data_IF_963239492607
#
_entry.id   IF_963239492607
#
_cell.length_a   1.000
_cell.length_b   1.000
_cell.length_c   1.000
_cell.angle_alpha   90.00
_cell.angle_beta   90.00
_cell.angle_gamma   90.00
#
_symmetry.space_group_name_H-M   'P 1'
#
loop_
_entity.id
_entity.type
_entity.pdbx_description
1 polymer ?
#
# COMPACT_ATOMS: atom_id res chain seq x y z
N UNK A 1 -0.90 3.26 11.49
CA UNK A 1 -0.75 1.83 11.28
C UNK A 1 0.68 1.31 10.74
N UNK A 2 0.74 0.57 11.37
CA UNK A 2 1.86 -0.73 10.78
C UNK A 2 1.46 -2.49 10.54
N UNK A 3 2.15 -2.81 9.54
CA UNK A 3 1.58 -4.38 9.35
C UNK A 3 2.67 -5.34 9.32
N UNK A 4 2.59 -6.59 9.99
CA UNK A 4 3.05 -7.40 10.01
C UNK A 4 2.93 -8.53 9.44
N UNK A 5 3.81 -9.18 9.10
CA UNK A 5 3.34 -10.65 8.19
C UNK A 5 4.30 -11.68 8.99
N UNK A 6 3.32 -13.06 8.27
CA UNK A 6 3.85 -14.42 8.97
C UNK A 6 5.09 -14.87 8.27
N UNK A 7 5.79 -14.35 7.93
CA UNK A 7 6.88 -14.73 6.93
C UNK A 7 8.32 -14.63 8.00
N UNK A 8 8.99 -15.47 7.12
CA UNK A 8 10.70 -15.82 7.76
C UNK A 8 11.17 -15.00 6.99
N UNK A 9 12.00 -13.80 8.01
CA UNK A 9 12.57 -12.56 7.86
C UNK A 9 13.75 -13.01 7.25
N UNK A 10 14.89 -13.87 7.51
CA UNK A 10 15.96 -13.97 6.44
C UNK A 10 15.26 -14.58 4.73
N UNK A 11 14.03 -15.06 4.61
CA UNK A 11 13.85 -15.49 3.56
C UNK A 11 12.48 -14.74 2.77
N UNK A 12 12.04 -13.25 3.39
CA UNK A 12 10.86 -12.87 2.82
C UNK A 12 11.33 -12.57 1.45
N UNK A 13 9.85 -12.52 1.07
CA UNK A 13 9.62 -12.42 -0.39
C UNK A 13 8.07 -11.19 -0.60
N UNK A 14 7.79 -10.78 -1.76
CA UNK A 14 6.75 -10.45 -2.25
C UNK A 14 5.75 -11.25 -2.00
N UNK A 15 4.34 -10.81 -1.69
CA UNK A 15 3.27 -11.56 -1.93
C UNK A 15 2.93 -12.37 -3.01
N UNK A 16 3.44 -12.01 -3.98
CA UNK A 16 3.10 -12.41 -5.25
C UNK A 16 4.10 -12.87 -5.89
N UNK A 17 5.26 -13.56 -5.17
CA UNK A 17 6.46 -14.12 -5.44
C UNK A 17 6.19 -15.46 -4.82
N UNK A 18 6.89 -16.49 -5.73
CA UNK A 18 7.17 -17.88 -4.80
C UNK A 18 8.55 -18.21 -3.88
N UNK A 19 8.18 -19.46 -2.89
CA UNK A 19 9.55 -19.66 -1.99
C UNK A 19 9.18 -18.18 -0.98
N UNK A 20 8.14 -18.27 -0.62
CA UNK A 20 7.41 -17.80 0.52
C UNK A 20 7.26 -18.94 1.77
N UNK A 21 8.46 -18.40 2.73
CA UNK A 21 8.34 -19.50 3.98
C UNK A 21 7.93 -18.51 5.32
N UNK A 22 6.76 -19.24 6.03
CA UNK A 22 5.91 -18.72 6.96
C UNK A 22 6.44 -19.71 8.32
N UNK A 23 6.53 -18.82 9.11
CA UNK A 23 6.80 -18.80 10.70
C UNK A 23 5.45 -19.85 11.37
N UNK A 24 5.95 -20.58 12.43
CA UNK A 24 5.22 -21.12 12.82
C UNK A 24 3.70 -19.64 13.40
N UNK A 25 2.65 -20.49 13.60
CA UNK A 25 1.36 -19.48 14.30
C UNK A 25 1.66 -18.49 15.76
N UNK A 26 2.61 -19.40 16.41
CA UNK A 26 2.88 -18.48 17.92
C UNK A 26 3.56 -17.24 17.38
N UNK A 27 4.82 -18.11 16.26
CA UNK A 27 5.58 -16.92 16.12
C UNK A 27 5.25 -15.55 15.48
N UNK A 28 4.50 -15.51 14.61
CA UNK A 28 3.30 -14.41 14.33
C UNK A 28 2.88 -13.78 15.00
N UNK A 29 2.03 -14.63 15.92
CA UNK A 29 1.54 -13.83 17.14
C UNK A 29 1.78 -13.33 18.23
N UNK A 30 3.55 -14.02 18.37
CA UNK A 30 4.65 -13.04 19.18
C UNK A 30 5.11 -11.51 18.29
N UNK A 31 5.65 -11.65 17.34
CA UNK A 31 5.75 -10.48 16.49
C UNK A 31 4.56 -9.19 16.44
N UNK A 32 3.42 -9.83 16.72
CA UNK A 32 1.98 -9.05 16.71
C UNK A 32 1.78 -8.52 18.03
N UNK A 33 1.97 -8.93 19.40
CA UNK A 33 2.58 -8.66 20.75
C UNK A 33 3.53 -7.75 20.80
N UNK A 34 4.51 -7.98 20.03
CA UNK A 34 5.82 -7.11 20.49
C UNK A 34 5.56 -5.54 19.81
N UNK A 35 4.32 -5.57 18.42
CA UNK A 35 4.60 -4.56 18.01
C UNK A 35 3.18 -3.78 18.98
N UNK A 36 2.42 -4.55 19.22
CA UNK A 36 1.27 -3.71 20.34
C UNK A 36 2.57 -3.32 22.06
N UNK A 37 3.21 -4.10 22.20
CA UNK A 37 4.25 -3.46 23.37
C UNK A 37 4.98 -2.52 22.84
N UNK A 38 5.28 -2.41 21.81
CA UNK A 38 5.92 -0.82 21.34
C UNK A 38 4.91 0.47 21.32
N UNK A 39 4.05 0.27 20.74
CA UNK A 39 3.31 0.92 20.58
C UNK A 39 2.44 1.52 22.00
N UNK A 40 2.38 0.88 23.03
CA UNK A 40 1.92 0.96 24.17
C UNK A 40 3.07 1.64 25.51
N UNK A 41 4.39 1.10 25.30
CA UNK A 41 5.76 1.79 25.96
C UNK A 41 6.11 3.32 25.20
N UNK A 42 5.34 3.33 23.96
CA UNK A 42 5.75 4.65 23.48
C UNK A 42 4.64 5.59 23.49
N UNK A 43 3.50 4.96 24.42
CA UNK A 43 2.22 5.73 24.43
C UNK A 43 1.40 6.29 23.59
N UNK A 44 1.20 5.45 22.28
CA UNK A 44 0.55 6.31 21.23
C UNK A 44 -0.36 5.19 20.94
N UNK A 45 -1.34 5.43 20.42
CA UNK A 45 -2.54 4.25 19.79
C UNK A 45 -2.38 3.65 18.70
N UNK A 46 -1.23 3.20 18.30
CA UNK A 46 -0.97 2.96 16.63
C UNK A 46 -1.66 1.72 16.36
N UNK A 47 -2.26 1.82 14.95
CA UNK A 47 -2.95 0.49 14.65
C UNK A 47 -1.74 -0.28 14.19
N UNK A 48 -2.21 -1.75 14.50
CA UNK A 48 -1.39 -2.72 14.29
C UNK A 48 -2.19 -3.76 13.40
N UNK A 49 -1.69 -4.35 12.20
CA UNK A 49 -2.16 -5.02 10.89
C UNK A 49 -1.74 -5.93 10.98
N UNK A 50 -2.36 -7.13 11.14
CA UNK A 50 -1.83 -8.96 10.90
C UNK A 50 -1.56 -9.31 9.31
N UNK A 51 -0.92 -9.50 8.90
CA UNK A 51 -0.69 -10.28 7.55
C UNK A 51 -0.88 -11.74 7.02
N UNK A 52 -1.37 -12.47 6.61
CA UNK A 52 -1.03 -13.77 6.83
C UNK A 52 -0.81 -14.06 5.29
N UNK A 53 0.49 -14.44 4.66
CA UNK A 53 0.99 -14.97 3.21
C UNK A 53 0.43 -16.44 3.36
N UNK A 54 0.12 -17.28 3.83
CA UNK A 54 -0.84 -18.95 3.81
C UNK A 54 -1.28 -19.42 2.49
N UNK A 55 -2.17 -18.31 1.93
CA UNK A 55 -2.97 -18.23 0.21
C UNK A 55 -1.92 -19.00 -0.21
N UNK A 56 -0.54 -18.58 -0.68
CA UNK A 56 0.63 -19.27 -1.59
C UNK A 56 1.77 -19.74 -1.15
N UNK A 57 2.22 -19.55 0.39
CA UNK A 57 3.36 -19.76 0.96
C UNK A 57 3.42 -21.38 1.25
N UNK A 58 3.61 -22.40 1.00
CA UNK A 58 4.02 -23.57 0.71
C UNK A 58 5.16 -24.09 2.00
N UNK A 59 5.61 -23.20 2.33
CA UNK A 59 6.72 -23.65 3.45
C UNK A 59 6.16 -23.18 4.54
N UNK A 60 6.88 -23.71 5.69
CA UNK A 60 6.77 -23.62 7.36
C UNK A 60 8.26 -24.05 8.06
N UNK A 61 8.65 -23.30 8.79
CA UNK A 61 9.72 -23.07 9.18
C UNK A 61 9.73 -24.37 10.71
N UNK A 62 8.67 -24.74 11.15
CA UNK A 62 8.55 -25.56 12.28
C UNK A 62 7.61 -26.29 12.24
N UNK A 63 7.10 -27.61 12.94
CA UNK A 63 6.15 -27.55 12.81
C UNK A 63 5.16 -27.91 14.53
N UNK A 64 6.11 -26.71 15.56
CA UNK A 64 6.01 -26.75 16.62
C UNK A 64 4.44 -26.39 17.12
N UNK A 65 4.15 -25.76 16.47
CA UNK A 65 2.24 -25.21 16.68
C UNK A 65 1.44 -26.13 16.41
N UNK A 66 0.46 -26.74 17.64
CA UNK A 66 -0.43 -26.75 16.61
C UNK A 66 -1.80 -26.80 15.76
N UNK A 67 -1.67 -25.46 15.67
CA UNK A 67 -2.61 -24.73 14.57
C UNK A 67 -2.23 -24.50 13.03
N UNK A 68 -0.40 -24.93 12.95
CA UNK A 68 -0.17 -25.38 11.84
C UNK A 68 0.08 -27.09 11.28
N UNK A 69 -0.25 -27.76 12.31
CA UNK A 69 -0.19 -29.00 12.05
C UNK A 69 -1.28 -29.70 11.16
N UNK A 70 -2.32 -29.17 11.16
CA UNK A 70 -3.23 -29.63 10.20
C UNK A 70 -3.25 -29.79 8.83
N UNK A 71 -2.02 -28.60 8.48
CA UNK A 71 -1.56 -28.24 6.93
C UNK A 71 -0.28 -28.90 5.88
N UNK A 72 0.48 -29.39 7.94
CA UNK A 72 1.21 -30.26 6.79
C UNK A 72 1.66 -31.25 6.27
N UNK A 73 2.51 -31.32 5.07
CA UNK A 73 2.47 -32.66 4.31
C UNK A 73 3.28 -34.37 5.08
N UNK A 74 3.81 -33.37 5.57
CA UNK A 74 5.02 -34.35 6.47
C UNK A 74 6.48 -34.41 5.74
N UNK A 75 6.50 -33.90 4.59
CA UNK A 75 7.89 -33.50 3.73
C UNK A 75 8.51 -32.92 4.37
N UNK A 76 9.83 -32.85 4.05
CA UNK A 76 11.06 -31.33 4.53
C UNK A 76 11.63 -30.98 2.93
N UNK A 77 11.99 -29.82 3.09
CA UNK A 77 13.18 -29.60 2.12
C UNK A 77 14.75 -30.05 2.38
N UNK A 78 15.70 -29.41 1.66
CA UNK A 78 17.38 -29.82 2.06
C UNK A 78 17.53 -28.82 3.20
N UNK A 79 17.01 -27.52 3.02
CA UNK A 79 16.97 -26.20 3.98
C UNK A 79 16.50 -26.54 5.36
N UNK A 80 15.88 -27.89 5.37
CA UNK A 80 14.61 -28.56 6.57
C UNK A 80 13.32 -27.44 6.43
N UNK A 81 13.49 -27.08 5.79
CA UNK A 81 11.57 -26.39 5.89
C UNK A 81 10.47 -27.26 5.94
N UNK A 82 9.47 -27.52 6.49
CA UNK A 82 8.42 -28.53 6.34
C UNK A 82 7.47 -27.56 5.33
N UNK A 83 6.90 -29.11 4.30
CA UNK A 83 6.38 -28.30 3.48
C UNK A 83 4.50 -28.69 3.70
N UNK A 84 3.94 -27.24 3.56
CA UNK A 84 2.27 -27.33 4.06
C UNK A 84 1.38 -27.10 2.73
N UNK A 85 0.52 -27.19 3.02
CA UNK A 85 -0.78 -27.37 1.98
C UNK A 85 -1.18 -25.45 1.80
N UNK A 86 -0.42 -25.07 1.27
CA UNK A 86 -1.32 -23.50 0.96
C UNK A 86 -2.77 -23.29 0.72
N UNK A 87 -3.23 -21.87 0.94
CA UNK A 87 -4.66 -22.25 0.33
C UNK A 87 -5.70 -21.23 1.37
N UNK A 88 -7.17 -21.23 0.94
CA UNK A 88 -8.02 -20.62 2.09
C UNK A 88 -7.86 -21.26 3.16
N UNK A 89 -7.84 -22.33 3.59
CA UNK A 89 -8.49 -23.29 4.99
C UNK A 89 -7.37 -22.28 5.72
N UNK A 90 -6.06 -22.69 5.18
CA UNK A 90 -4.54 -22.15 6.24
C UNK A 90 -4.53 -20.59 6.28
N UNK A 91 -5.19 -20.20 5.70
CA UNK A 91 -5.32 -18.62 5.83
C UNK A 91 -6.04 -18.71 6.58
N UNK A 92 -7.53 -18.43 6.57
CA UNK A 92 -8.65 -18.68 7.82
C UNK A 92 -8.27 -19.33 9.13
N UNK A 93 -7.65 -20.31 9.15
CA UNK A 93 -6.88 -20.48 10.62
C UNK A 93 -6.07 -19.49 10.75
N UNK A 94 -5.17 -18.96 10.16
CA UNK A 94 -4.31 -17.76 10.77
C UNK A 94 -4.76 -16.76 10.86
N UNK A 95 -5.68 -16.03 10.11
CA UNK A 95 -5.97 -15.02 10.24
C UNK A 95 -7.27 -14.90 11.44
N UNK A 96 -7.71 -15.64 11.87
CA UNK A 96 -8.49 -16.27 12.89
C UNK A 96 -7.85 -16.14 14.45
N UNK A 97 -6.64 -17.01 14.34
CA UNK A 97 -5.56 -16.88 15.54
C UNK A 97 -4.88 -15.32 15.75
N UNK A 98 -4.87 -14.40 14.29
CA UNK A 98 -4.13 -13.60 14.89
C UNK A 98 -5.08 -12.45 14.95
N UNK A 99 -6.69 -12.25 14.54
CA UNK A 99 -7.39 -11.01 15.18
C UNK A 99 -7.22 -10.77 16.45
N UNK A 100 -7.35 -11.64 17.43
CA UNK A 100 -7.55 -11.41 18.52
C UNK A 100 -6.45 -10.20 18.87
N UNK A 101 -4.85 -10.10 18.13
CA UNK A 101 -3.61 -9.41 18.60
C UNK A 101 -3.69 -8.38 17.61
N UNK A 102 -4.58 -8.21 16.72
CA UNK A 102 -4.35 -7.16 15.69
C UNK A 102 -5.55 -6.29 15.49
N UNK A 103 -5.41 -4.90 14.92
CA UNK A 103 -6.62 -4.26 14.96
C UNK A 103 -7.48 -4.45 13.67
N UNK A 104 -6.49 -4.94 12.54
CA UNK A 104 -6.94 -5.40 11.33
C UNK A 104 -6.37 -6.46 11.15
N UNK A 105 -7.11 -7.63 10.03
CA UNK A 105 -6.33 -8.73 9.42
C UNK A 105 -6.12 -8.44 7.55
N UNK A 106 -5.33 -9.07 7.18
CA UNK A 106 -5.20 -8.76 5.77
C UNK A 106 -4.46 -10.86 5.55
N UNK A 107 -5.46 -11.16 4.29
CA UNK A 107 -4.63 -12.24 3.63
C UNK A 107 -3.75 -11.46 2.31
N UNK A 108 -2.79 -11.72 2.45
CA UNK A 108 -2.39 -11.69 0.63
C UNK A 108 -3.01 -12.71 -0.34
N UNK A 109 -3.25 -12.25 -1.34
CA UNK A 109 -3.99 -13.56 -2.35
C UNK A 109 -3.32 -13.53 -3.63
N UNK A 110 -3.33 -14.44 -4.29
CA UNK A 110 -2.79 -14.51 -6.04
C UNK A 110 -3.36 -13.97 -6.98
N UNK A 111 -4.94 -13.48 -6.98
CA UNK A 111 -5.99 -12.97 -7.82
C UNK A 111 -6.32 -12.19 -6.96
N UNK A 112 -7.18 -11.27 -7.94
CA UNK A 112 -8.03 -10.08 -7.57
C UNK A 112 -9.81 -10.73 -7.12
N UNK A 113 -9.95 -11.79 -6.54
CA UNK A 113 -11.01 -12.69 -6.30
C UNK A 113 -11.86 -12.69 -5.09
N UNK A 114 -13.31 -12.28 -5.78
CA UNK A 114 -14.57 -11.28 -4.41
C UNK A 114 -14.66 -12.56 -3.72
N UNK A 115 -15.27 -13.80 -4.19
CA UNK A 115 -15.34 -15.16 -4.14
C UNK A 115 -14.96 -15.61 -2.80
N UNK A 116 -13.41 -15.68 -2.56
CA UNK A 116 -12.00 -15.90 -2.36
C UNK A 116 -12.04 -14.71 -0.80
N UNK A 117 -12.28 -13.51 -1.30
CA UNK A 117 -12.13 -12.71 -0.49
C UNK A 117 -13.71 -12.49 0.97
N UNK A 118 -14.76 -12.89 -0.03
CA UNK A 118 -16.05 -13.04 0.56
C UNK A 118 -15.68 -14.51 1.72
N UNK A 119 -15.57 -15.05 1.22
CA UNK A 119 -15.36 -16.97 2.54
C UNK A 119 -14.28 -16.32 3.22
N UNK A 120 -13.39 -15.63 3.39
CA UNK A 120 -11.99 -15.12 4.09
C UNK A 120 -12.59 -14.33 5.01
N UNK A 121 -13.48 -13.25 4.80
CA UNK A 121 -14.12 -12.40 5.40
C UNK A 121 -15.23 -13.31 6.57
N UNK A 122 -16.08 -13.93 5.88
CA UNK A 122 -17.09 -14.67 6.55
C UNK A 122 -16.55 -15.68 8.30
N UNK A 123 -15.47 -16.22 8.01
CA UNK A 123 -14.82 -17.23 9.08
C UNK A 123 -14.40 -16.15 9.69
N UNK A 124 -13.46 -15.64 9.72
CA UNK A 124 -12.51 -14.34 10.14
C UNK A 124 -14.06 -13.43 11.32
N UNK A 125 -14.73 -13.43 10.68
CA UNK A 125 -15.80 -12.19 11.01
C UNK A 125 -16.74 -13.29 12.11
N UNK A 126 -16.96 -13.95 11.86
CA UNK A 126 -17.87 -15.87 12.60
C UNK A 126 -17.15 -15.86 14.02
N UNK A 127 -16.12 -15.68 13.74
CA UNK A 127 -14.75 -15.91 15.08
C UNK A 127 -14.50 -14.84 15.87
N UNK A 128 -14.31 -13.48 15.33
CA UNK A 128 -14.42 -12.25 15.35
C UNK A 128 -14.94 -11.25 15.22
N UNK A 129 -16.15 -11.38 16.29
CA UNK A 129 -17.20 -10.36 15.53
C UNK A 129 -17.19 -8.60 15.39
N UNK A 130 -16.88 -7.79 14.64
CA UNK A 130 -16.26 -6.63 14.24
C UNK A 130 -14.78 -6.63 13.58
N UNK A 131 -14.27 -7.56 13.36
CA UNK A 131 -12.71 -7.49 13.41
C UNK A 131 -12.49 -6.67 11.73
N UNK A 132 -11.55 -5.69 11.91
CA UNK A 132 -11.68 -4.83 10.76
C UNK A 132 -10.80 -5.88 9.74
N UNK A 133 -11.25 -5.73 8.46
CA UNK A 133 -10.29 -6.57 7.44
C UNK A 133 -9.59 -5.35 6.49
N UNK A 134 -8.62 -5.82 5.75
CA UNK A 134 -7.23 -5.29 5.02
C UNK A 134 -7.67 -5.73 3.71
N UNK A 135 -7.49 -5.27 2.71
CA UNK A 135 -7.03 -5.70 1.14
C UNK A 135 -5.68 -5.18 0.37
N UNK A 136 -5.21 -5.94 0.12
CA UNK A 136 -4.41 -5.14 -1.57
C UNK A 136 -4.68 -5.43 -2.55
N UNK A 137 -5.30 -4.48 -3.23
CA UNK A 137 -5.54 -4.20 -4.31
C UNK A 137 -4.87 -4.27 -5.64
N UNK A 138 -3.86 -5.40 -5.62
CA UNK A 138 -2.53 -5.45 -5.92
C UNK A 138 -2.13 -5.07 -7.38
N UNK A 139 -1.07 -4.38 -7.89
CA UNK A 139 -0.61 -4.15 -9.48
C UNK A 139 -0.40 -5.47 -9.98
N UNK A 140 0.20 -6.33 -9.03
CA UNK A 140 1.09 -7.53 -9.55
C UNK A 140 -0.47 -8.68 -9.80
N UNK A 141 -1.58 -8.40 -10.31
CA UNK A 141 -2.29 -9.12 -10.43
C UNK A 141 -2.70 -8.10 -12.39
N UNK A 142 -3.13 -9.24 -13.12
CA UNK A 142 -3.47 -8.51 -14.23
C UNK A 142 -4.70 -8.74 -14.38
N UNK A 143 -5.61 -7.06 -13.53
CA UNK A 143 -7.24 -6.80 -13.50
C UNK A 143 -7.76 -7.53 -14.56
N UNK A 144 -7.90 -7.43 -15.96
CA UNK A 144 -8.48 -7.25 -16.93
C UNK A 144 -8.65 -9.09 -17.86
N UNK A 145 -7.28 -9.73 -16.91
CA UNK A 145 -6.89 -11.10 -17.21
C UNK A 145 -8.27 -11.92 -16.42
N UNK A 146 -8.71 -11.48 -15.30
CA UNK A 146 -9.38 -12.17 -14.21
C UNK A 146 -10.56 -11.63 -14.18
N UNK A 147 -10.80 -10.09 -14.26
CA UNK A 147 -11.95 -9.41 -14.20
C UNK A 147 -12.94 -8.92 -15.51
N UNK A 148 -14.26 -8.87 -16.15
CA UNK A 148 -14.47 -7.88 -16.63
C UNK A 148 -14.73 -6.34 -15.75
N UNK A 149 -14.66 -5.19 -16.52
CA UNK A 149 -15.13 -3.86 -16.43
C UNK A 149 -15.85 -3.32 -15.54
N UNK A 150 -17.55 -4.43 -15.69
CA UNK A 150 -18.01 -3.95 -14.48
C UNK A 150 -17.55 -4.25 -12.64
N UNK A 151 -17.03 -5.37 -13.10
CA UNK A 151 -16.21 -6.01 -11.65
C UNK A 151 -15.41 -5.29 -11.18
N UNK A 152 -14.23 -5.23 -12.06
CA UNK A 152 -13.54 -3.72 -12.04
C UNK A 152 -13.81 -2.46 -10.82
N UNK A 153 -15.17 -2.33 -11.84
CA UNK A 153 -15.74 -0.62 -11.06
C UNK A 153 -16.06 -0.90 -9.62
N UNK A 154 -17.19 -2.17 -9.31
CA UNK A 154 -17.48 -2.23 -8.82
C UNK A 154 -16.28 -2.84 -7.15
N UNK A 155 -15.30 -3.87 -7.62
CA UNK A 155 -14.51 -4.42 -6.95
C UNK A 155 -14.24 -3.56 -5.28
N UNK A 156 -13.99 -2.59 -5.05
CA UNK A 156 -13.35 -1.83 -3.85
C UNK A 156 -14.83 -1.99 -2.67
N UNK A 157 -16.28 -1.04 -4.02
CA UNK A 157 -17.36 -1.13 -3.10
C UNK A 157 -17.74 -2.67 -2.80
N UNK A 158 -17.50 -3.56 -3.09
CA UNK A 158 -17.62 -5.30 -2.95
C UNK A 158 -17.40 -5.89 -1.57
N UNK A 159 -15.17 -4.92 -1.43
CA UNK A 159 -15.04 -5.50 -0.50
C UNK A 159 -15.44 -4.50 0.99
N UNK A 160 -15.56 -3.50 0.30
CA UNK A 160 -16.36 -2.79 1.85
C UNK A 160 -17.38 -3.48 2.44
N UNK A 161 -18.21 -4.26 1.64
CA UNK A 161 -19.50 -4.51 2.21
C UNK A 161 -19.42 -5.97 3.25
N UNK A 162 -17.87 -6.88 2.20
CA UNK A 162 -17.80 -7.77 3.41
C UNK A 162 -16.51 -7.28 4.51
N UNK A 163 -16.42 -6.16 4.59
CA UNK A 163 -15.75 -5.63 6.00
C UNK A 163 -14.26 -5.32 5.84
N UNK A 164 -14.09 -5.29 4.70
CA UNK A 164 -12.79 -4.72 4.34
C UNK A 164 -12.47 -3.40 4.50
N UNK A 165 -12.01 -2.36 5.42
CA UNK A 165 -12.46 -1.22 5.86
C UNK A 165 -11.32 -0.42 5.34
N UNK A 166 -9.98 -1.31 5.22
CA UNK A 166 -8.62 -0.41 4.44
C UNK A 166 -8.30 -1.53 3.50
N UNK A 167 -8.64 -0.59 2.12
CA UNK A 167 -8.01 -0.98 0.77
C UNK A 167 -7.07 -0.22 -0.11
N UNK A 168 -6.01 -0.93 -0.26
CA UNK A 168 -4.86 0.37 -0.97
C UNK A 168 -4.23 -0.90 -2.09
N UNK A 169 -3.81 -0.12 -3.02
CA UNK A 169 -3.06 -0.48 -4.28
C UNK A 169 -1.49 -0.26 -3.85
N UNK A 170 -0.69 -1.53 -3.55
CA UNK A 170 0.87 -1.12 -3.32
C UNK A 170 1.46 -0.21 -3.82
N UNK A 171 1.69 -0.65 -5.27
CA UNK A 171 2.62 -0.13 -6.11
C UNK A 171 1.84 0.91 -6.98
N UNK A 172 1.24 1.32 -6.79
CA UNK A 172 0.65 2.99 -7.40
C UNK A 172 1.45 3.91 -8.08
N UNK A 173 2.32 4.33 -7.01
CA UNK A 173 3.25 5.76 -7.48
C UNK A 173 4.74 5.14 -8.03
N UNK A 174 5.09 3.87 -7.83
CA UNK A 174 6.05 3.50 -8.83
C UNK A 174 5.44 3.16 -10.64
N UNK A 175 4.43 2.25 -10.27
CA UNK A 175 3.53 2.20 -11.51
C UNK A 175 3.15 3.87 -12.62
N UNK A 176 2.80 4.65 -11.47
CA UNK A 176 2.56 6.06 -12.27
C UNK A 176 3.42 6.54 -12.69
N UNK A 177 4.68 6.99 -11.61
CA UNK A 177 5.91 7.62 -11.65
C UNK A 177 6.87 7.55 -12.96
N UNK A 178 6.78 5.87 -13.02
CA UNK A 178 8.18 5.49 -13.98
C UNK A 178 7.33 5.52 -15.25
N UNK A 179 6.04 4.94 -15.23
CA UNK A 179 5.50 5.21 -16.65
C UNK A 179 5.14 6.71 -17.46
N UNK A 180 5.20 7.31 -16.75
CA UNK A 180 5.39 8.80 -17.19
C UNK A 180 6.32 9.56 -17.36
N UNK A 181 7.31 9.21 -16.73
CA UNK A 181 8.67 9.38 -17.02
C UNK A 181 9.17 8.79 -17.94
N UNK A 182 8.85 7.26 -18.63
CA UNK A 182 9.07 6.96 -19.62
C UNK A 182 8.82 7.52 -20.78
N UNK A 183 7.17 7.75 -20.98
CA UNK A 183 6.40 8.18 -21.93
C UNK A 183 6.92 9.82 -22.35
N UNK A 184 7.38 10.47 -21.29
CA UNK A 184 8.35 11.79 -21.78
C UNK A 184 9.25 11.54 -22.07
N UNK A 185 10.68 10.61 -21.31
CA UNK A 185 11.38 10.67 -22.32
C UNK A 185 11.71 10.29 -23.52
N UNK A 186 10.47 8.91 -23.68
CA UNK A 186 10.98 8.28 -24.80
C UNK A 186 10.33 9.24 -26.45
N UNK A 187 9.40 10.37 -25.92
CA UNK A 187 9.09 11.38 -27.34
C UNK A 187 10.29 12.57 -26.88
N UNK A 188 10.46 12.95 -25.71
CA UNK A 188 11.72 13.93 -25.90
C UNK A 188 12.92 13.69 -26.49
N UNK A 189 12.96 12.22 -26.53
CA UNK A 189 14.27 11.82 -27.23
C UNK A 189 14.72 12.22 -28.46
N UNK A 190 13.36 11.77 -29.34
CA UNK A 190 13.32 11.41 -30.89
C UNK A 190 12.86 13.02 -31.43
N UNK A 191 12.67 13.71 -30.72
CA UNK A 191 12.76 15.45 -31.82
C UNK A 191 11.86 16.00 -30.78
N UNK A 192 11.52 17.44 -31.87
CA UNK A 192 10.43 18.44 -30.94
C UNK A 192 10.92 18.18 -29.45
N UNK A 193 11.29 17.79 -28.65
CA UNK A 193 12.29 18.29 -27.05
C UNK A 193 10.69 18.87 -26.39
N UNK A 194 11.01 20.15 -26.15
CA UNK A 194 10.00 20.59 -24.98
C UNK A 194 8.59 20.96 -25.56
N UNK A 195 8.27 20.79 -27.05
CA UNK A 195 6.47 20.43 -27.26
C UNK A 195 6.47 18.68 -26.17
N UNK A 196 7.26 18.04 -26.34
CA UNK A 196 6.29 16.87 -25.88
C UNK A 196 6.28 17.48 -24.12
N UNK A 197 7.14 17.83 -23.40
CA UNK A 197 7.67 18.99 -21.99
C UNK A 197 6.01 19.24 -22.09
N UNK A 198 5.41 19.99 -22.66
CA UNK A 198 4.31 21.24 -22.75
C UNK A 198 3.24 20.83 -22.91
N UNK A 199 3.25 19.06 -23.92
CA UNK A 199 1.75 18.09 -24.24
C UNK A 199 1.87 17.86 -22.68
N UNK A 200 2.60 16.67 -22.48
CA UNK A 200 2.95 15.61 -21.58
C UNK A 200 2.61 16.00 -20.15
N UNK A 201 2.92 17.29 -19.31
CA UNK A 201 3.50 17.78 -18.25
C UNK A 201 2.78 19.08 -18.03
N UNK A 202 3.06 20.36 -18.92
CA UNK A 202 2.77 21.64 -18.60
C UNK A 202 1.18 21.61 -18.63
N UNK A 203 0.73 21.21 -19.71
CA UNK A 203 -0.76 21.74 -20.59
C UNK A 203 -1.80 20.74 -19.56
N UNK A 204 -1.44 19.16 -19.07
CA UNK A 204 -2.03 18.54 -18.20
C UNK A 204 -2.05 19.27 -16.87
N UNK A 205 -0.94 19.46 -16.76
CA UNK A 205 -1.08 20.39 -14.58
C UNK A 205 -2.17 21.38 -14.82
N UNK A 206 -1.91 22.45 -16.05
CA UNK A 206 -2.53 23.45 -16.16
C UNK A 206 -4.03 22.84 -15.99
N UNK A 207 -4.83 22.46 -16.80
CA UNK A 207 -5.61 21.81 -17.17
C UNK A 207 -6.20 21.29 -15.71
N UNK A 208 -5.48 20.43 -14.82
CA UNK A 208 -5.61 19.83 -14.01
C UNK A 208 -6.26 20.98 -12.35
N UNK A 209 -5.63 22.13 -12.59
CA UNK A 209 -5.95 23.20 -11.47
C UNK A 209 -7.36 23.61 -11.41
N UNK A 210 -7.99 23.45 -12.38
CA UNK A 210 -9.57 23.41 -11.79
C UNK A 210 -9.89 22.05 -11.19
N UNK A 211 -9.34 21.06 -10.93
CA UNK A 211 -9.61 20.01 -10.24
C UNK A 211 -8.77 19.93 -8.71
N UNK A 212 -8.49 21.11 -8.69
CA UNK A 212 -7.68 21.69 -7.34
C UNK A 212 -5.67 21.01 -7.44
N UNK A 213 -4.97 21.13 -8.35
CA UNK A 213 -4.19 20.55 -8.87
C UNK A 213 -2.91 22.06 -8.61
N UNK A 214 -1.76 21.86 -7.38
CA UNK A 214 -1.15 23.28 -7.16
C UNK A 214 0.13 23.14 -7.87
N UNK A 215 0.74 22.33 -7.76
CA UNK A 215 2.15 22.31 -8.70
C UNK A 215 2.45 22.70 -9.60
N UNK A 216 1.63 23.32 -10.41
CA UNK A 216 1.75 24.23 -11.35
C UNK A 216 2.59 25.23 -11.27
N UNK A 217 2.10 25.83 -9.76
CA UNK A 217 3.42 26.83 -8.85
C UNK A 217 4.14 26.36 -7.93
N UNK A 218 5.60 25.66 -8.67
CA UNK A 218 6.09 24.68 -7.82
C UNK A 218 6.73 25.41 -7.04
N UNK A 219 7.09 26.76 -6.56
CA UNK A 219 8.25 27.76 -5.38
C UNK A 219 6.78 27.74 -3.96
N UNK A 220 5.69 28.03 -4.73
CA UNK A 220 4.63 27.85 -3.67
C UNK A 220 4.58 26.63 -2.81
N UNK A 221 4.35 25.64 -3.89
CA UNK A 221 3.77 24.18 -3.29
C UNK A 221 5.26 23.86 -2.39
N UNK A 222 6.40 24.05 -2.51
CA UNK A 222 7.59 24.07 -2.01
C UNK A 222 8.26 24.91 -1.08
N UNK A 223 6.71 25.70 -0.44
CA UNK A 223 6.53 26.37 0.91
C UNK A 223 7.31 27.81 0.78
N UNK A 224 7.91 28.41 -0.53
CA UNK A 224 8.73 29.47 -0.60
C UNK A 224 7.94 30.81 0.03
N UNK A 225 6.74 30.96 -0.03
CA UNK A 225 5.94 31.94 0.96
C UNK A 225 5.89 31.84 2.32
N UNK A 226 5.99 30.46 2.70
CA UNK A 226 6.33 30.17 4.31
C UNK A 226 7.83 30.86 4.37
N UNK A 227 8.39 30.39 3.89
CA UNK A 227 9.89 30.70 4.40
C UNK A 227 10.01 32.50 4.38
N UNK A 228 9.13 32.58 3.17
CA UNK A 228 9.03 34.60 3.23
C UNK A 228 8.71 35.07 4.60
N UNK A 229 7.48 34.70 4.71
CA UNK A 229 6.97 34.77 6.13
C UNK A 229 7.41 34.82 7.80
N UNK A 230 8.27 33.64 7.65
CA UNK A 230 9.81 33.37 8.67
C UNK A 230 10.35 34.48 8.57
N UNK A 231 11.13 35.07 7.06
CA UNK A 231 11.92 36.37 7.07
C UNK A 231 11.52 37.51 7.47
N UNK A 232 10.44 37.64 7.02
CA UNK A 232 9.53 39.28 7.24
C UNK A 232 9.13 39.05 8.76
N UNK A 233 8.96 37.72 9.06
CA UNK A 233 8.52 37.96 11.16
C UNK A 233 9.95 38.21 11.56
N UNK A 234 11.42 37.70 11.29
CA UNK A 234 11.97 38.25 12.06
C UNK A 234 13.14 38.74 11.95
N UNK A 235 12.47 39.33 10.94
CA UNK A 235 13.66 41.22 10.14
C UNK A 235 12.42 42.16 10.42
N UNK A 236 11.03 42.14 11.35
CA UNK A 236 10.32 43.20 11.31
C UNK A 236 9.75 43.85 9.80
N UNK A 237 9.39 42.73 9.34
CA UNK A 237 8.57 43.67 7.96
C UNK A 237 9.68 43.98 6.96
N UNK A 238 11.19 44.05 7.41
CA UNK A 238 11.93 44.84 6.79
C UNK A 238 12.93 44.44 5.64
N UNK A 239 12.93 42.32 5.35
CA UNK A 239 13.91 42.51 4.62
C UNK A 239 13.77 42.71 2.76
N UNK A 240 14.64 42.29 1.94
CA UNK A 240 14.56 42.86 0.80
C UNK A 240 15.34 41.55 -0.28
N UNK A 241 14.85 40.39 0.97
CA UNK A 241 15.82 39.34 0.01
C UNK A 241 14.57 38.08 0.17
N UNK A 242 13.35 38.40 -0.02
CA UNK A 242 11.77 37.52 0.04
C UNK A 242 12.24 37.07 -1.43
N UNK A 243 11.76 35.55 -1.31
CA UNK A 243 11.90 34.73 -2.86
C UNK A 243 11.19 34.97 -3.79
N UNK A 244 9.36 35.03 -3.11
CA UNK A 244 8.35 35.23 -4.16
C UNK A 244 8.13 36.15 -4.88
N UNK A 245 8.50 37.68 -4.29
CA UNK A 245 8.60 38.86 -5.24
C UNK A 245 9.45 39.09 -6.45
N UNK A 246 8.89 39.28 -7.32
CA UNK A 246 9.84 39.61 -8.93
C UNK A 246 10.36 38.04 -9.33
N UNK A 247 9.62 36.95 -8.52
CA UNK A 247 9.57 35.67 -9.25
C UNK A 247 9.05 35.47 -10.83
N UNK A 248 9.64 34.56 -11.51
CA UNK A 248 9.06 33.64 -12.78
C UNK A 248 7.17 33.41 -12.42
N UNK A 249 7.52 32.69 -11.12
CA UNK A 249 5.94 32.61 -10.90
C UNK A 249 5.44 33.00 -10.39
N UNK A 250 5.40 34.27 -9.93
CA UNK A 250 4.62 35.15 -9.78
C UNK A 250 3.67 35.78 -11.09
N UNK A 251 4.76 36.28 -12.43
CA UNK A 251 4.90 37.18 -13.59
C UNK A 251 3.98 35.73 -14.48
N UNK A 252 4.50 34.68 -14.35
CA UNK A 252 4.07 33.78 -15.60
C UNK A 252 2.52 32.66 -15.02
N UNK A 253 2.90 32.32 -13.93
CA UNK A 253 2.04 31.30 -13.09
C UNK A 253 0.72 31.70 -12.25
N UNK A 254 0.47 33.06 -12.47
CA UNK A 254 -0.69 33.99 -11.63
C UNK A 254 -2.11 33.73 -12.75
N UNK A 255 -3.12 33.67 -11.43
CA UNK A 255 -4.55 34.02 -12.43
C UNK A 255 -4.23 35.16 -13.37
N UNK A 256 -4.30 34.37 -14.62
CA UNK A 256 -4.85 35.73 -15.63
C UNK A 256 -6.03 36.46 -15.33
N UNK A 257 -6.17 37.71 -14.77
CA UNK A 257 -7.06 38.50 -14.80
C UNK A 257 -8.52 38.40 -16.02
N UNK A 258 -9.32 37.26 -15.38
CA UNK A 258 -10.55 37.54 -16.47
C UNK A 258 -10.72 39.17 -16.51
N UNK A 259 -10.57 39.43 -17.31
CA UNK A 259 -11.01 40.64 -18.09
C UNK A 259 -12.77 40.83 -18.28
#
# INVERSE_FOLDING_TARGET
GVHFEDQLSSAKKCGHMGGKVLVPTQEAVQKLVAARLAADVCGVPTLVLARTDSEAANLLTSEVDPNDQPFLTGERTSEGFYRVRNGLEQAISRGVAYAPYADLVWCETGKPDLGFAREFAEAVLEKNPNKLLAYNCSPSFNWRRNLDDKTIAEFQDRLSEYGYKYQFITLAGIHNMWFNMFDLAYDYARGEGMKHYVQKVQEPEFAARERGYTFVSHQQEVGAGYFDDVTTVIQGGSSSVTALTGSTEEEQFGRVATA
#
